data_IF_648807344329
#
_entry.id   IF_648807344329
#
_cell.length_a   1.000
_cell.length_b   1.000
_cell.length_c   1.000
_cell.angle_alpha   90.00
_cell.angle_beta   90.00
_cell.angle_gamma   90.00
#
_symmetry.space_group_name_H-M   'P 1'
#
loop_
_entity.id
_entity.type
_entity.pdbx_description
1 polymer ?
#
# COMPACT_ATOMS: atom_id res chain seq x y z
N UNK A 1 -16.06 21.46 35.90
CA UNK A 1 -17.22 20.50 34.62
C UNK A 1 -17.33 21.26 33.21
N UNK A 2 -15.94 20.76 32.44
CA UNK A 2 -15.93 21.09 30.85
C UNK A 2 -16.86 19.73 30.16
N UNK A 3 -18.09 20.29 29.66
CA UNK A 3 -18.77 19.26 28.97
C UNK A 3 -18.08 18.99 27.83
N UNK A 4 -17.72 17.26 27.12
CA UNK A 4 -17.50 16.64 26.62
C UNK A 4 -18.37 17.09 25.34
N UNK A 5 -18.07 17.72 24.30
CA UNK A 5 -19.05 17.28 22.75
C UNK A 5 -18.67 16.03 22.58
N UNK A 6 -20.16 15.47 22.32
CA UNK A 6 -19.74 14.10 21.57
C UNK A 6 -20.22 14.82 20.37
N UNK A 7 -19.12 14.04 19.62
CA UNK A 7 -19.06 14.15 18.10
C UNK A 7 -20.10 13.03 17.61
N UNK A 8 -21.45 13.26 16.64
CA UNK A 8 -22.05 12.66 16.07
C UNK A 8 -21.83 12.39 14.61
N UNK A 9 -21.92 11.32 13.61
CA UNK A 9 -21.74 10.95 12.30
C UNK A 9 -23.14 11.58 11.90
N UNK A 10 -23.14 11.37 10.24
CA UNK A 10 -24.25 12.41 9.59
C UNK A 10 -25.84 11.68 9.85
N UNK A 11 -25.67 10.14 10.58
CA UNK A 11 -26.67 9.17 10.82
C UNK A 11 -27.12 9.55 12.94
N UNK A 12 -26.62 10.53 13.15
CA UNK A 12 -26.43 10.83 14.69
C UNK A 12 -26.00 9.90 15.67
N UNK A 13 -25.22 9.12 14.96
CA UNK A 13 -24.54 8.36 15.90
C UNK A 13 -23.44 8.65 16.45
N UNK A 14 -22.92 8.91 17.63
CA UNK A 14 -21.98 8.74 18.50
C UNK A 14 -20.38 8.08 17.69
N UNK A 15 -19.72 9.10 17.34
CA UNK A 15 -18.64 8.88 16.92
C UNK A 15 -17.45 8.75 17.97
N UNK A 16 -17.20 7.57 18.63
CA UNK A 16 -15.87 6.62 19.20
C UNK A 16 -15.48 7.07 18.46
N UNK A 17 -14.08 7.96 19.41
CA UNK A 17 -12.66 7.76 19.19
C UNK A 17 -12.27 6.83 18.84
N UNK A 18 -11.72 6.11 17.61
CA UNK A 18 -10.93 4.86 17.99
C UNK A 18 -11.85 4.13 16.86
N UNK A 19 -12.88 4.47 16.45
CA UNK A 19 -13.28 3.56 14.99
C UNK A 19 -12.49 3.25 13.54
N UNK A 20 -11.50 2.54 13.92
CA UNK A 20 -10.65 1.90 12.79
C UNK A 20 -11.37 1.74 11.32
N UNK A 21 -10.80 2.10 10.45
CA UNK A 21 -11.70 1.51 9.47
C UNK A 21 -11.74 -0.30 9.07
N UNK A 22 -12.77 -0.58 8.95
CA UNK A 22 -12.93 -1.77 8.42
C UNK A 22 -12.02 -2.29 7.05
N UNK A 23 -11.19 -3.42 7.08
CA UNK A 23 -10.10 -3.17 6.16
C UNK A 23 -10.74 -4.33 5.03
N UNK A 24 -10.62 -3.61 4.02
CA UNK A 24 -10.73 -3.85 2.43
C UNK A 24 -10.66 -4.91 2.30
N UNK A 25 -12.08 -5.74 1.94
CA UNK A 25 -12.35 -7.59 2.14
C UNK A 25 -11.54 -8.19 2.91
N UNK A 26 -11.95 -8.12 4.16
CA UNK A 26 -10.95 -8.16 5.36
C UNK A 26 -11.59 -9.75 5.33
N UNK A 27 -12.79 -10.47 5.30
CA UNK A 27 -13.54 -11.62 5.41
C UNK A 27 -13.04 -12.21 4.25
N UNK A 28 -13.13 -11.88 3.30
CA UNK A 28 -12.62 -12.65 1.88
C UNK A 28 -11.30 -12.73 1.86
N UNK A 29 -10.44 -12.21 1.92
CA UNK A 29 -8.78 -12.05 2.18
C UNK A 29 -8.30 -13.56 3.30
N UNK A 30 -8.91 -13.32 3.95
CA UNK A 30 -8.31 -14.04 5.41
C UNK A 30 -9.43 -15.73 5.07
N UNK A 31 -10.16 -15.66 4.51
CA UNK A 31 -11.32 -16.72 4.44
C UNK A 31 -10.28 -17.76 3.23
N UNK A 32 -9.45 -16.59 2.21
CA UNK A 32 -8.95 -17.29 1.09
C UNK A 32 -7.78 -17.65 1.86
N UNK A 33 -7.41 -17.27 3.03
CA UNK A 33 -5.93 -18.17 3.15
C UNK A 33 -6.23 -19.54 3.96
N UNK A 34 -7.42 -20.34 4.32
CA UNK A 34 -8.34 -21.28 5.15
C UNK A 34 -7.16 -21.57 6.43
N UNK A 35 -7.38 -20.88 6.91
CA UNK A 35 -6.49 -20.71 8.43
C UNK A 35 -6.56 -22.28 8.74
N UNK A 36 -5.32 -22.89 9.20
CA UNK A 36 -5.27 -24.22 10.24
C UNK A 36 -4.80 -23.59 11.51
N UNK A 37 -5.40 -23.64 12.60
CA UNK A 37 -4.69 -23.44 13.94
C UNK A 37 -3.77 -23.33 14.67
N UNK A 38 -3.05 -24.26 13.54
CA UNK A 38 -1.58 -24.68 14.09
C UNK A 38 -0.67 -24.10 13.01
N UNK A 39 -0.97 -22.99 12.10
CA UNK A 39 -0.41 -22.89 11.07
C UNK A 39 0.35 -21.51 11.14
N UNK A 40 1.45 -21.42 10.34
CA UNK A 40 2.44 -19.83 10.50
C UNK A 40 2.17 -19.46 9.09
N UNK A 41 1.59 -18.12 9.35
CA UNK A 41 1.24 -17.20 8.30
C UNK A 41 2.03 -15.97 8.82
N UNK A 42 1.82 -15.08 7.61
CA UNK A 42 2.79 -14.25 7.51
C UNK A 42 1.48 -12.70 6.91
N UNK A 43 1.68 -11.53 7.59
CA UNK A 43 0.80 -10.38 7.23
C UNK A 43 1.43 -9.36 6.86
N UNK A 44 1.91 -9.23 5.32
CA UNK A 44 3.34 -8.44 4.66
C UNK A 44 2.71 -6.78 4.89
N UNK A 45 1.56 -6.08 5.23
CA UNK A 45 1.14 -5.38 5.48
C UNK A 45 0.09 -5.18 6.61
N UNK A 46 0.78 -4.53 7.75
CA UNK A 46 0.21 -4.63 8.88
C UNK A 46 -0.52 -3.30 9.32
N UNK A 47 -0.34 -1.67 8.74
CA UNK A 47 -1.21 -1.12 8.73
C UNK A 47 -2.18 -1.09 10.30
N UNK A 48 -3.21 -0.39 10.05
CA UNK A 48 -3.81 -0.93 11.03
C UNK A 48 -4.31 -2.14 12.16
N UNK A 49 -3.92 -3.27 11.82
CA UNK A 49 -3.84 -4.71 12.08
C UNK A 49 -5.03 -5.32 11.92
N UNK A 50 -5.97 -5.13 11.22
CA UNK A 50 -7.31 -5.80 11.15
C UNK A 50 -7.50 -6.87 10.46
N UNK A 51 -6.39 -7.26 9.45
CA UNK A 51 -5.96 -8.19 8.76
C UNK A 51 -5.35 -9.66 9.72
N UNK A 52 -4.36 -8.71 10.31
CA UNK A 52 -3.73 -9.41 11.64
C UNK A 52 -4.43 -10.03 12.73
N UNK A 53 -5.26 -9.35 13.34
CA UNK A 53 -5.87 -9.48 14.30
C UNK A 53 -6.83 -10.39 13.80
N UNK A 54 -7.73 -10.48 12.70
CA UNK A 54 -8.22 -11.35 11.99
C UNK A 54 -7.78 -12.76 11.68
N UNK A 55 -6.64 -12.76 11.11
CA UNK A 55 -5.86 -13.86 11.83
C UNK A 55 -5.66 -14.82 12.96
N UNK A 56 -4.77 -13.77 13.64
CA UNK A 56 -5.08 -14.36 15.09
C UNK A 56 -6.28 -15.03 15.43
N UNK A 57 -7.11 -14.56 15.50
CA UNK A 57 -8.21 -15.12 16.49
C UNK A 57 -8.62 -15.88 15.94
N UNK A 58 -8.40 -17.03 14.44
CA UNK A 58 -8.46 -18.22 13.87
C UNK A 58 -7.15 -19.50 14.03
N UNK A 59 -6.29 -18.32 15.18
CA UNK A 59 -5.08 -19.28 15.00
C UNK A 59 -5.22 -19.70 16.53
N UNK A 60 -4.89 -21.07 16.96
CA UNK A 60 -4.69 -22.28 18.20
C UNK A 60 -3.47 -21.59 18.74
N UNK A 61 -3.26 -22.11 19.69
CA UNK A 61 -1.86 -22.11 20.66
C UNK A 61 -0.34 -22.41 19.95
N UNK A 62 -0.67 -23.23 19.22
CA UNK A 62 0.34 -23.90 18.36
C UNK A 62 0.68 -23.09 16.63
N UNK A 63 -0.04 -21.79 16.93
CA UNK A 63 -0.40 -21.60 15.46
C UNK A 63 0.66 -19.81 15.71
N UNK A 64 1.55 -19.35 14.90
CA UNK A 64 2.10 -18.40 14.60
C UNK A 64 1.54 -17.07 14.01
N UNK A 65 1.79 -16.12 13.37
CA UNK A 65 1.57 -14.87 12.77
C UNK A 65 3.19 -13.66 12.89
N UNK A 66 3.33 -13.33 11.53
CA UNK A 66 4.34 -12.73 11.29
C UNK A 66 4.05 -11.64 10.84
N UNK A 67 3.95 -10.24 11.32
CA UNK A 67 3.24 -9.05 10.39
C UNK A 67 4.65 -7.92 10.16
N UNK A 68 4.35 -7.44 8.83
CA UNK A 68 5.16 -6.51 8.47
C UNK A 68 4.57 -5.12 8.30
N UNK A 69 5.01 -3.58 8.62
CA UNK A 69 4.96 -2.89 8.21
C UNK A 69 6.51 -2.12 8.06
N UNK A 70 6.73 -1.39 7.11
CA UNK A 70 8.03 -0.21 7.25
C UNK A 70 7.56 1.32 7.96
N UNK A 71 6.62 1.52 7.55
CA UNK A 71 5.92 2.47 8.63
C UNK A 71 6.44 2.37 10.44
N UNK A 72 6.80 3.31 10.64
CA UNK A 72 6.88 3.25 12.40
C UNK A 72 5.62 3.32 13.08
N UNK A 73 4.86 4.03 12.61
CA UNK A 73 3.68 4.61 12.81
C UNK A 73 2.56 3.12 13.08
N UNK A 74 2.76 2.41 12.21
CA UNK A 74 1.96 1.15 12.07
C UNK A 74 2.27 -0.09 13.70
N UNK A 75 3.58 0.45 14.36
CA UNK A 75 3.79 -0.33 15.29
C UNK A 75 2.57 0.21 16.77
N UNK A 76 1.70 1.45 16.47
CA UNK A 76 1.17 2.01 17.30
C UNK A 76 -0.37 1.23 17.27
N UNK A 77 -0.46 0.74 16.39
CA UNK A 77 -1.72 -0.21 15.97
C UNK A 77 -1.52 -2.21 16.43
N UNK A 78 -0.50 -2.15 17.28
CA UNK A 78 0.16 -3.33 18.22
C UNK A 78 -1.08 -3.55 19.29
N UNK A 79 -1.99 -4.80 19.36
CA UNK A 79 -2.92 -4.52 20.47
C UNK A 79 -2.76 -6.12 21.17
N UNK A 80 -2.39 -6.88 19.98
CA UNK A 80 -1.62 -8.38 20.87
C UNK A 80 -0.11 -8.43 20.86
N UNK A 81 0.50 -9.04 21.93
CA UNK A 81 1.73 -8.94 22.13
C UNK A 81 2.18 -10.14 22.77
N UNK A 82 1.22 -11.40 22.80
CA UNK A 82 1.02 -12.73 22.72
C UNK A 82 2.31 -13.82 21.75
N UNK A 83 3.08 -14.27 22.62
CA UNK A 83 3.68 -15.16 21.81
C UNK A 83 3.33 -15.66 20.61
N UNK A 84 2.64 -15.93 20.08
CA UNK A 84 1.67 -16.13 18.71
C UNK A 84 2.20 -15.33 17.69
N UNK A 85 2.45 -13.54 17.97
CA UNK A 85 2.34 -12.88 17.38
C UNK A 85 3.62 -12.44 17.30
N UNK A 86 4.18 -11.38 16.01
CA UNK A 86 5.39 -10.84 15.91
C UNK A 86 5.65 -10.33 15.39
N UNK A 87 6.11 -8.75 15.72
CA UNK A 87 5.81 -7.35 14.38
C UNK A 87 7.28 -7.19 14.21
N UNK A 88 7.40 -6.95 12.29
CA UNK A 88 8.44 -6.70 11.85
C UNK A 88 8.64 -5.44 11.21
N UNK A 89 9.13 -4.78 11.88
CA UNK A 89 9.42 -3.37 11.03
C UNK A 89 10.31 -3.17 10.28
N UNK A 90 9.62 -3.73 8.51
CA UNK A 90 10.49 -3.82 7.85
C UNK A 90 9.74 -3.63 6.40
N UNK A 91 10.11 -3.95 5.32
CA UNK A 91 9.78 -3.88 4.07
C UNK A 91 9.64 -4.72 3.63
N UNK A 92 8.75 -5.95 3.28
CA UNK A 92 8.26 -6.59 2.72
C UNK A 92 9.00 -7.45 1.82
N UNK A 93 9.79 -6.61 0.95
CA UNK A 93 10.86 -7.23 0.27
C UNK A 93 11.80 -7.95 1.17
N UNK A 94 12.03 -7.95 2.02
CA UNK A 94 13.18 -8.80 3.02
C UNK A 94 12.78 -10.13 3.62
N UNK A 95 11.09 -10.51 3.76
CA UNK A 95 10.47 -11.23 3.72
C UNK A 95 11.26 -12.45 3.74
N UNK A 96 12.02 -13.07 3.13
CA UNK A 96 13.06 -14.15 3.33
C UNK A 96 13.90 -14.44 4.21
N UNK A 97 14.46 -13.27 4.04
CA UNK A 97 15.55 -12.68 5.42
C UNK A 97 15.48 -12.71 6.50
N UNK A 98 13.81 -11.98 6.94
CA UNK A 98 13.43 -12.25 8.08
C UNK A 98 13.26 -13.79 8.48
N UNK A 99 12.05 -14.51 7.59
CA UNK A 99 11.98 -15.73 7.94
C UNK A 99 12.82 -16.70 8.31
N UNK A 100 14.07 -16.18 7.99
CA UNK A 100 15.36 -17.37 8.19
C UNK A 100 15.55 -16.88 9.51
N UNK A 101 15.74 -15.31 9.83
CA UNK A 101 16.00 -14.78 11.20
C UNK A 101 15.05 -15.93 12.35
N UNK A 102 14.10 -15.55 12.06
CA UNK A 102 12.87 -16.36 13.12
C UNK A 102 12.70 -18.39 12.78
N UNK A 103 13.61 -18.51 12.08
CA UNK A 103 13.91 -20.27 12.01
C UNK A 103 12.91 -20.68 11.44
N UNK A 104 11.93 -19.76 10.59
CA UNK A 104 10.79 -20.06 9.68
C UNK A 104 10.75 -20.84 8.11
N UNK A 105 11.51 -21.92 7.90
CA UNK A 105 11.69 -22.64 6.61
C UNK A 105 10.61 -22.37 5.84
N UNK A 106 9.08 -22.56 6.10
CA UNK A 106 7.97 -22.59 5.63
C UNK A 106 6.71 -21.49 6.07
N UNK A 107 5.60 -21.39 5.42
CA UNK A 107 5.07 -20.70 5.65
C UNK A 107 3.31 -21.75 5.24
N UNK A 108 2.06 -21.24 5.79
CA UNK A 108 1.30 -21.94 5.60
C UNK A 108 -0.02 -20.75 4.88
N UNK A 109 0.46 -19.78 5.09
CA UNK A 109 -0.26 -18.80 4.18
C UNK A 109 0.32 -17.30 4.05
N UNK A 110 0.07 -16.47 3.44
CA UNK A 110 0.66 -14.82 2.78
C UNK A 110 -0.49 -14.24 2.59
N UNK A 111 -0.49 -13.63 3.80
CA UNK A 111 -1.57 -11.87 3.08
C UNK A 111 -0.39 -11.00 2.86
N UNK A 112 -1.36 -10.24 1.51
CA UNK A 112 -0.86 -8.78 1.44
C UNK A 112 -2.24 -7.63 1.21
N UNK A 113 -2.49 -6.61 1.48
CA UNK A 113 -3.18 -5.65 1.55
C UNK A 113 -2.24 -4.29 1.04
N UNK A 114 -1.91 -4.67 -0.45
CA UNK A 114 -0.78 -3.16 -1.09
C UNK A 114 -1.89 -1.81 -1.01
N UNK A 115 -0.84 -0.95 -1.30
CA UNK A 115 -0.59 0.32 -1.66
C UNK A 115 -0.75 1.05 -0.27
N UNK A 116 -1.79 2.14 -0.28
CA UNK A 116 -1.44 3.15 1.35
C UNK A 116 -2.41 3.08 2.04
N UNK A 117 -2.07 3.15 3.50
CA UNK A 117 -2.90 2.71 4.34
C UNK A 117 -3.53 4.33 4.35
N UNK A 118 -5.19 3.84 5.10
CA UNK A 118 -5.56 5.31 5.04
C UNK A 118 -5.70 6.70 5.79
N UNK A 119 -4.19 5.99 6.95
CA UNK A 119 -3.72 6.80 7.81
C UNK A 119 -2.32 7.88 6.65
N UNK A 120 -1.55 6.80 5.95
CA UNK A 120 -1.28 8.18 5.05
C UNK A 120 -1.70 8.96 3.89
N UNK A 121 -3.12 8.92 3.88
CA UNK A 121 -3.97 9.63 2.63
C UNK A 121 -4.70 10.81 3.90
N UNK A 122 -4.57 10.47 4.97
CA UNK A 122 -5.45 11.45 6.29
C UNK A 122 -4.17 12.25 6.81
N UNK A 123 -3.38 11.64 6.65
CA UNK A 123 -1.99 13.01 7.54
C UNK A 123 -1.79 13.59 6.30
N UNK A 124 -2.05 14.72 6.45
CA UNK A 124 -1.51 16.24 5.47
C UNK A 124 -0.25 16.22 5.30
N UNK A 125 0.53 15.73 6.19
CA UNK A 125 1.91 16.43 6.31
C UNK A 125 2.88 15.15 5.85
N UNK A 126 2.32 14.33 5.50
CA UNK A 126 2.88 12.64 4.25
C UNK A 126 3.25 12.92 2.77
N UNK A 127 2.33 14.01 2.18
CA UNK A 127 2.07 14.37 0.52
C UNK A 127 1.76 13.31 0.09
N UNK A 128 0.78 12.04 0.29
CA UNK A 128 0.63 11.32 -0.35
C UNK A 128 -0.67 11.39 -0.41
N UNK A 129 -1.42 12.71 -0.14
CA UNK A 129 -2.83 13.29 -1.02
C UNK A 129 -2.74 14.84 -1.48
N UNK A 130 -3.37 15.29 -2.34
CA UNK A 130 -3.34 16.30 -2.67
C UNK A 130 -4.60 17.06 -2.57
N UNK A 131 -5.27 16.66 -1.91
CA UNK A 131 -6.21 17.52 -0.62
C UNK A 131 -5.67 18.78 0.24
N UNK A 132 -4.55 18.31 0.38
CA UNK A 132 -3.76 19.51 1.57
C UNK A 132 -2.69 19.99 0.88
N UNK A 133 -2.38 20.83 0.88
CA UNK A 133 -0.69 21.70 0.53
C UNK A 133 0.57 21.34 1.51
N UNK A 134 1.23 20.60 1.23
CA UNK A 134 1.74 20.00 2.65
C UNK A 134 3.36 19.51 1.68
N UNK A 135 4.46 19.27 2.43
CA UNK A 135 5.25 18.51 1.62
C UNK A 135 5.12 17.49 0.91
N UNK A 136 6.19 17.38 -0.10
CA UNK A 136 6.06 16.39 -1.25
C UNK A 136 7.16 15.57 -0.86
N UNK A 137 7.09 14.48 0.47
CA UNK A 137 7.78 13.65 1.19
C UNK A 137 7.16 12.14 0.36
N UNK A 138 5.80 11.54 0.58
CA UNK A 138 5.46 10.52 -0.07
C UNK A 138 6.02 8.96 0.18
N UNK A 139 7.48 9.02 1.40
CA UNK A 139 8.02 7.93 2.15
C UNK A 139 7.51 7.22 3.16
N UNK A 140 7.01 6.03 2.68
CA UNK A 140 6.61 5.08 3.68
C UNK A 140 7.24 5.04 4.61
N UNK A 141 8.59 5.00 4.54
CA UNK A 141 9.44 4.48 5.60
C UNK A 141 10.18 6.16 5.76
N UNK A 142 10.27 6.99 6.93
CA UNK A 142 10.76 7.90 6.74
C UNK A 142 11.95 8.55 7.19
N UNK A 143 13.08 7.20 7.60
CA UNK A 143 14.20 7.24 8.39
C UNK A 143 15.16 7.36 7.25
N UNK A 144 14.42 6.88 5.95
CA UNK A 144 15.90 6.71 4.97
C UNK A 144 15.10 6.64 3.28
N UNK A 145 15.32 6.85 2.26
CA UNK A 145 15.39 7.18 0.91
C UNK A 145 15.07 8.76 0.56
N UNK A 146 14.33 8.38 -0.95
CA UNK A 146 14.54 10.00 -2.01
C UNK A 146 13.16 10.22 -1.75
N UNK A 147 12.72 11.68 -1.53
CA UNK A 147 11.84 11.89 -1.42
C UNK A 147 10.86 12.42 -2.52
N UNK A 148 9.74 12.37 -2.79
CA UNK A 148 8.68 12.74 -4.06
C UNK A 148 9.43 14.21 -4.95
N UNK A 149 9.92 15.41 -3.85
CA UNK A 149 10.64 16.70 -4.18
C UNK A 149 11.64 16.05 -4.40
N UNK A 150 12.56 15.26 -4.11
CA UNK A 150 14.02 15.26 -4.47
C UNK A 150 13.62 14.42 -6.07
N UNK A 151 13.06 13.55 -6.28
CA UNK A 151 12.60 12.96 -7.59
C UNK A 151 12.48 13.90 -8.91
N UNK A 152 11.21 14.86 -8.40
CA UNK A 152 11.12 16.30 -9.03
C UNK A 152 12.32 16.85 -9.96
N UNK A 153 13.22 17.36 -8.48
CA UNK A 153 14.22 17.91 -8.62
C UNK A 153 15.54 17.09 -9.50
N UNK A 154 15.62 15.77 -9.22
CA UNK A 154 17.20 15.34 -9.64
C UNK A 154 16.66 14.28 -10.44
N UNK A 155 15.48 13.96 -11.32
CA UNK A 155 15.23 13.16 -12.74
C UNK A 155 15.51 13.75 -13.63
N UNK A 156 16.21 13.93 -14.68
CA UNK A 156 16.25 14.59 -16.08
C UNK A 156 14.62 14.06 -17.06
N UNK A 157 14.30 14.84 -17.44
CA UNK A 157 12.94 14.91 -18.44
C UNK A 157 12.54 13.13 -18.95
N UNK A 158 13.99 12.75 -19.57
CA UNK A 158 12.76 11.33 -20.17
C UNK A 158 12.51 10.02 -18.58
N UNK A 159 13.53 10.19 -17.75
CA UNK A 159 13.53 9.51 -16.65
C UNK A 159 12.05 9.41 -15.89
N UNK A 160 11.74 10.91 -15.28
CA UNK A 160 10.58 11.68 -15.07
C UNK A 160 9.39 11.24 -16.03
N UNK A 161 9.42 11.34 -17.44
CA UNK A 161 8.11 11.40 -18.25
C UNK A 161 8.16 9.68 -18.11
N UNK A 162 9.21 8.63 -18.26
CA UNK A 162 8.87 7.14 -18.15
C UNK A 162 8.34 6.40 -16.33
N UNK A 163 8.15 7.33 -15.49
CA UNK A 163 7.77 7.02 -14.06
C UNK A 163 6.55 7.51 -13.91
N UNK A 164 6.05 8.67 -14.63
CA UNK A 164 4.42 9.47 -14.99
C UNK A 164 4.05 8.09 -15.94
N UNK A 165 4.34 7.77 -16.91
CA UNK A 165 3.96 6.58 -18.15
C UNK A 165 4.12 5.74 -17.44
N UNK A 166 4.61 5.02 -16.92
CA UNK A 166 4.87 3.23 -16.48
C UNK A 166 3.66 3.41 -14.97
N UNK A 167 3.88 4.22 -14.20
CA UNK A 167 3.04 4.13 -13.01
C UNK A 167 1.99 5.05 -12.78
N UNK A 168 1.19 6.26 -13.49
CA UNK A 168 0.51 6.92 -13.86
C UNK A 168 -0.39 6.78 -14.81
N UNK A 169 0.00 5.68 -16.08
CA UNK A 169 -0.46 5.73 -17.30
C UNK A 169 -0.92 6.67 -17.93
N UNK A 170 -0.27 7.80 -17.16
CA UNK A 170 -0.79 9.30 -17.87
C UNK A 170 -0.12 9.13 -19.45
N UNK A 171 -0.93 9.66 -20.58
CA UNK A 171 -0.44 9.78 -21.57
C UNK A 171 0.36 11.66 -21.72
N UNK A 172 0.02 12.44 -21.24
CA UNK A 172 0.28 13.37 -21.07
C UNK A 172 2.10 13.14 -20.46
N UNK A 173 2.48 12.21 -19.73
CA UNK A 173 3.65 12.36 -19.15
C UNK A 173 5.10 12.98 -19.49
N UNK A 174 5.10 13.05 -21.21
CA UNK A 174 6.15 13.70 -21.64
C UNK A 174 5.98 15.33 -21.53
N UNK A 175 4.51 15.89 -21.87
CA UNK A 175 4.45 17.53 -21.19
C UNK A 175 4.48 17.49 -19.89
N UNK A 176 4.26 16.58 -18.68
CA UNK A 176 4.16 17.22 -17.49
C UNK A 176 5.32 16.82 -16.97
N UNK A 177 6.64 16.01 -17.30
CA UNK A 177 7.69 15.65 -17.23
C UNK A 177 8.56 17.43 -17.91
N UNK A 178 8.23 18.09 -18.72
CA UNK A 178 9.08 18.58 -19.45
C UNK A 178 8.02 20.03 -19.23
N UNK A 179 7.33 20.16 -18.27
CA UNK A 179 6.81 20.96 -17.55
C UNK A 179 7.32 21.38 -15.94
N UNK A 180 7.26 20.30 -15.19
CA UNK A 180 8.29 20.04 -14.06
C UNK A 180 10.17 20.57 -14.11
N UNK A 181 10.10 20.12 -15.24
CA UNK A 181 11.91 20.44 -15.62
C UNK A 181 11.95 22.17 -15.66
N UNK A 182 11.28 22.23 -16.60
CA UNK A 182 11.50 23.81 -16.70
C UNK A 182 10.74 24.72 -15.23
N UNK A 183 9.37 24.53 -14.62
CA UNK A 183 9.36 25.32 -13.41
C UNK A 183 10.35 24.97 -12.52
N UNK A 184 11.19 23.87 -11.88
CA UNK A 184 12.35 23.78 -10.97
C UNK A 184 13.69 24.45 -11.09
N UNK A 185 13.88 24.92 -12.98
CA UNK A 185 14.83 25.90 -12.42
C UNK A 185 14.49 27.44 -12.62
N UNK A 186 13.28 27.47 -12.07
CA UNK A 186 12.86 28.81 -11.97
C UNK A 186 12.46 29.01 -9.71
N UNK A 187 11.70 28.04 -9.46
CA UNK A 187 12.01 27.54 -8.20
C UNK A 187 11.56 26.24 -7.69
N UNK A 188 12.40 25.61 -6.62
CA UNK A 188 11.98 23.68 -6.78
C UNK A 188 10.30 24.09 -6.17
N UNK A 189 10.53 22.61 -6.67
CA UNK A 189 8.54 21.78 -6.17
C UNK A 189 8.61 21.12 -5.02
N UNK A 190 8.53 21.96 -3.86
CA UNK A 190 8.46 21.35 -2.29
C UNK A 190 7.52 20.70 -1.76
N UNK A 191 6.08 21.43 -2.56
CA UNK A 191 4.85 21.53 -1.78
C UNK A 191 4.05 20.68 -2.76
N UNK A 192 2.59 19.95 -2.43
CA UNK A 192 1.72 19.39 -3.38
C UNK A 192 1.34 20.00 -3.98
N UNK A 193 0.89 21.71 -3.92
CA UNK A 193 0.27 22.44 -4.00
C UNK A 193 1.10 23.10 -5.58
N UNK A 194 2.63 23.17 -4.90
CA UNK A 194 3.44 23.28 -6.49
C UNK A 194 3.31 22.56 -7.32
N UNK A 195 3.13 20.85 -7.47
CA UNK A 195 3.20 20.14 -8.14
C UNK A 195 1.70 20.40 -8.90
N UNK A 196 0.49 20.41 -8.20
CA UNK A 196 -0.55 20.55 -8.76
C UNK A 196 -0.52 22.04 -9.67
N UNK A 197 0.29 23.27 -9.56
CA UNK A 197 0.06 24.22 -10.39
C UNK A 197 0.88 23.84 -11.68
N UNK A 198 1.61 23.21 -11.71
CA UNK A 198 2.58 22.45 -13.00
C UNK A 198 1.84 21.67 -13.49
N UNK A 199 1.36 20.56 -12.80
CA UNK A 199 0.40 19.50 -13.88
C UNK A 199 -0.81 19.89 -14.48
N UNK A 200 -1.49 20.35 -13.21
CA UNK A 200 -3.03 20.72 -13.47
C UNK A 200 -3.27 21.26 -15.49
N UNK A 201 -2.75 21.56 -15.77
CA UNK A 201 -2.50 22.58 -17.44
C UNK A 201 -2.95 21.13 -18.54
N UNK A 202 -2.56 20.23 -17.91
CA UNK A 202 -2.12 18.72 -18.54
C UNK A 202 -3.38 17.73 -18.21
N UNK A 203 -3.76 17.56 -17.36
CA UNK A 203 -4.91 17.21 -17.04
C UNK A 203 -5.61 16.94 -17.63
N UNK A 204 -6.59 15.67 -18.32
CA UNK A 204 -7.65 15.32 -19.15
C UNK A 204 -9.16 16.47 -18.78
N UNK A 205 -9.50 17.13 -19.64
CA UNK A 205 -11.08 17.44 -18.81
C UNK A 205 -12.05 16.76 -18.90
N UNK A 206 -12.42 16.98 -17.07
CA UNK A 206 -13.59 16.41 -17.02
C UNK A 206 -13.15 14.98 -16.15
N UNK A 207 -11.48 14.77 -16.35
CA UNK A 207 -10.79 13.60 -15.62
C UNK A 207 -9.76 14.42 -14.71
N UNK A 208 -9.81 15.93 -14.25
CA UNK A 208 -8.49 16.12 -13.71
C UNK A 208 -8.07 16.00 -12.72
N UNK A 209 -9.14 14.93 -11.46
CA UNK A 209 -8.61 14.49 -10.43
C UNK A 209 -8.24 13.28 -10.52
N UNK A 210 -9.28 12.31 -11.43
CA UNK A 210 -8.13 11.23 -11.88
C UNK A 210 -6.97 11.13 -12.06
N UNK A 211 -7.03 12.23 -12.97
CA UNK A 211 -5.16 12.29 -13.38
C UNK A 211 -4.22 12.69 -12.35
N UNK A 212 -4.90 13.84 -11.70
CA UNK A 212 -4.23 14.19 -10.88
C UNK A 212 -3.74 12.88 -9.44
N UNK A 213 -4.66 11.80 -9.18
CA UNK A 213 -4.40 10.90 -8.45
C UNK A 213 -3.45 9.76 -9.41
N UNK A 214 -3.26 9.43 -10.60
CA UNK A 214 -2.54 8.84 -11.23
C UNK A 214 -1.28 9.10 -11.07
N UNK A 215 -1.02 10.82 -11.17
CA UNK A 215 0.38 11.23 -11.41
C UNK A 215 1.09 11.41 -9.55
N UNK A 216 0.62 11.24 -8.27
CA UNK A 216 0.70 10.82 -7.22
C UNK A 216 1.03 9.74 -6.96
N UNK A 217 0.29 8.69 -7.84
CA UNK A 217 0.59 7.15 -7.30
C UNK A 217 1.58 7.04 -8.44
N UNK A 218 1.92 7.49 -9.14
CA UNK A 218 3.50 7.57 -9.88
C UNK A 218 4.48 7.87 -9.21
N UNK A 219 4.59 8.86 -8.63
CA UNK A 219 5.62 9.53 -7.57
C UNK A 219 5.88 8.72 -6.42
N UNK A 220 4.47 7.83 -5.73
CA UNK A 220 4.49 7.21 -4.73
C UNK A 220 5.00 6.11 -4.95
N UNK A 221 5.09 5.26 -6.24
CA UNK A 221 5.50 4.09 -6.60
C UNK A 221 6.89 4.15 -6.86
N UNK A 222 7.19 5.20 -7.42
CA UNK A 222 8.77 5.36 -7.69
C UNK A 222 9.36 5.57 -6.34
N UNK A 223 8.93 6.77 -5.30
CA UNK A 223 9.60 7.11 -3.86
C UNK A 223 9.84 5.39 -2.95
N UNK A 224 8.54 4.80 -3.09
CA UNK A 224 8.98 3.69 -2.81
C UNK A 224 9.26 2.56 -2.80
N UNK A 225 9.82 2.13 -4.28
CA UNK A 225 9.99 1.34 -5.28
C UNK A 225 9.02 0.04 -5.01
N UNK A 226 7.48 0.30 -5.03
CA UNK A 226 6.77 -0.97 -4.64
C UNK A 226 6.39 -1.83 -5.62
N UNK A 227 6.77 -1.39 -6.82
CA UNK A 227 6.80 -2.65 -8.12
C UNK A 227 7.84 -3.72 -7.85
N UNK A 228 9.03 -3.09 -7.53
CA UNK A 228 10.16 -4.01 -6.97
C UNK A 228 9.88 -4.76 -5.87
N UNK A 229 9.68 -4.39 -4.59
CA UNK A 229 9.25 -4.52 -3.57
C UNK A 229 8.37 -6.05 -3.54
N UNK A 230 7.31 -5.73 -4.14
CA UNK A 230 6.20 -6.54 -4.83
C UNK A 230 6.49 -8.39 -5.43
N UNK A 231 7.53 -7.39 -6.53
CA UNK A 231 8.02 -8.57 -7.20
C UNK A 231 9.07 -9.70 -5.90
N UNK A 232 9.76 -9.33 -5.37
CA UNK A 232 10.62 -9.70 -4.67
C UNK A 232 9.47 -10.02 -3.74
N UNK A 233 8.50 -9.77 -2.95
CA UNK A 233 8.13 -11.03 -2.27
C UNK A 233 7.12 -11.52 -2.38
N UNK A 234 7.10 -11.67 -3.71
CA UNK A 234 6.03 -12.58 -4.76
C UNK A 234 7.02 -13.67 -4.51
N UNK A 235 8.52 -13.45 -5.06
CA UNK A 235 9.42 -14.39 -5.45
C UNK A 235 9.52 -15.19 -4.02
N UNK A 236 9.99 -14.51 -2.94
CA UNK A 236 9.79 -15.06 -1.76
C UNK A 236 8.67 -15.82 -1.23
N UNK A 237 7.86 -15.48 -1.42
CA UNK A 237 6.39 -16.32 -1.10
C UNK A 237 6.14 -17.78 -1.73
N UNK A 238 6.50 -17.95 -3.51
CA UNK A 238 6.55 -19.03 -3.72
C UNK A 238 7.78 -19.86 -3.27
N UNK A 239 8.89 -19.08 -2.93
CA UNK A 239 9.94 -20.47 -2.41
C UNK A 239 9.20 -20.68 -0.59
N UNK A 240 8.67 -19.86 0.29
CA UNK A 240 8.52 -20.21 1.60
C UNK A 240 7.36 -20.98 1.78
N UNK A 241 6.00 -20.69 0.91
CA UNK A 241 4.77 -20.99 1.22
C UNK A 241 4.85 -22.88 0.86
N UNK A 242 4.29 -23.45 1.81
CA UNK A 242 4.37 -25.42 1.69
C UNK A 242 3.42 -25.55 0.48
N UNK A 243 3.70 -26.58 0.18
CA UNK A 243 2.29 -27.24 -0.59
C UNK A 243 1.37 -27.52 -0.03
N UNK A 244 0.22 -26.52 -0.53
CA UNK A 244 -1.41 -26.25 -0.37
C UNK A 244 -1.05 -24.74 0.40
N UNK A 245 0.18 -24.25 0.62
CA UNK A 245 -0.35 -23.03 1.47
C UNK A 245 -0.48 -21.87 0.48
N UNK A 246 -1.43 -20.46 0.72
CA UNK A 246 -2.14 -20.10 0.56
C UNK A 246 -1.08 -18.43 0.33
N UNK A 247 -2.00 -17.89 -0.88
CA UNK A 247 -1.71 -16.80 -1.25
C UNK A 247 -2.59 -15.57 -1.48
N UNK A 248 -2.45 -14.64 -0.30
CA UNK A 248 -3.88 -13.84 -0.85
C UNK A 248 -3.69 -11.99 -0.84
N UNK A 249 -3.99 -11.72 -2.26
CA UNK A 249 -2.90 -10.50 -2.11
C UNK A 249 -4.50 -9.50 -2.91
N UNK A 250 -4.66 -8.60 -2.34
CA UNK A 250 -5.76 -7.45 -2.22
C UNK A 250 -4.70 -6.23 -3.12
N UNK A 251 -5.06 -6.00 -4.43
CA UNK A 251 -4.39 -5.04 -5.28
C UNK A 251 -5.60 -3.49 -5.64
N UNK A 252 -5.16 -2.63 -5.90
CA UNK A 252 -5.57 -0.84 -5.72
C UNK A 252 -5.10 -0.76 -7.81
N UNK A 253 -4.44 -1.14 -8.21
CA UNK A 253 -4.34 -0.43 -9.62
C UNK A 253 -3.77 -1.62 -10.45
N UNK A 254 -4.03 -1.58 -11.71
CA UNK A 254 -3.88 -2.60 -13.02
C UNK A 254 -1.82 -2.82 -12.67
N UNK A 255 -1.34 -2.17 -12.45
CA UNK A 255 0.45 -2.18 -12.19
C UNK A 255 0.41 -3.33 -11.36
N UNK A 256 -0.03 -3.29 -10.53
CA UNK A 256 0.15 -4.75 -9.37
C UNK A 256 -0.79 -5.88 -10.32
N UNK A 257 -2.03 -5.59 -10.41
CA UNK A 257 -2.42 -6.92 -11.21
C UNK A 257 -1.58 -7.61 -12.01
N UNK A 258 -0.81 -6.55 -12.98
CA UNK A 258 -0.07 -7.20 -14.11
C UNK A 258 1.39 -7.95 -13.31
N UNK A 259 1.83 -7.32 -12.25
CA UNK A 259 3.34 -8.01 -11.42
C UNK A 259 2.24 -9.47 -11.26
N UNK A 260 1.44 -9.64 -10.00
CA UNK A 260 0.99 -10.59 -9.59
C UNK A 260 0.59 -11.45 -10.32
N UNK A 261 -0.10 -11.43 -11.58
CA UNK A 261 -0.65 -12.66 -12.96
C UNK A 261 0.84 -12.72 -13.62
N UNK A 262 1.57 -12.02 -13.61
CA UNK A 262 3.13 -12.35 -14.50
C UNK A 262 3.41 -13.53 -13.92
N UNK A 263 4.02 -13.19 -12.32
CA UNK A 263 4.40 -14.17 -11.71
C UNK A 263 3.65 -15.82 -11.15
N UNK A 264 2.70 -15.57 -11.36
CA UNK A 264 2.00 -16.77 -11.71
C UNK A 264 1.69 -17.85 -12.70
N UNK A 265 2.43 -16.99 -14.00
CA UNK A 265 2.62 -17.76 -15.44
C UNK A 265 4.12 -18.17 -15.10
N UNK A 266 5.02 -17.49 -14.76
CA UNK A 266 5.78 -18.13 -14.93
C UNK A 266 6.64 -19.34 -13.73
N UNK A 267 6.12 -19.22 -12.89
CA UNK A 267 5.94 -20.38 -11.64
C UNK A 267 4.97 -21.44 -11.84
N UNK A 268 4.69 -21.80 -13.29
CA UNK A 268 3.79 -22.32 -14.00
C UNK A 268 4.61 -24.05 -13.38
N UNK A 269 5.53 -24.87 -12.75
CA UNK A 269 5.90 -25.99 -12.03
C UNK A 269 5.44 -26.40 -10.55
N UNK A 270 5.03 -25.75 -9.20
CA UNK A 270 4.52 -26.21 -8.58
C UNK A 270 2.91 -25.52 -8.76
N UNK A 271 2.25 -26.90 -8.06
CA UNK A 271 0.93 -26.72 -7.95
C UNK A 271 0.02 -25.92 -7.27
N UNK A 272 0.20 -24.60 -7.46
CA UNK A 272 -0.42 -23.32 -7.04
C UNK A 272 -1.91 -23.61 -7.41
N UNK A 273 -3.47 -24.12 -6.05
CA UNK A 273 -4.14 -24.03 -6.62
C UNK A 273 -4.58 -22.35 -6.83
N UNK A 274 -5.55 -22.38 -8.03
CA UNK A 274 -6.24 -21.08 -8.28
C UNK A 274 -6.58 -20.32 -6.50
N UNK A 275 -5.57 -18.83 -6.34
CA UNK A 275 -6.75 -17.89 -5.85
C UNK A 275 -7.59 -17.22 -6.42
N UNK A 276 -8.94 -17.52 -5.79
CA UNK A 276 -9.92 -17.12 -6.08
C UNK A 276 -9.41 -15.02 -5.85
N UNK A 277 -8.93 -14.34 -7.40
CA UNK A 277 -8.76 -12.72 -7.44
C UNK A 277 -10.49 -12.35 -7.48
N UNK A 278 -10.94 -11.75 -5.90
CA UNK A 278 -11.72 -10.61 -6.64
C UNK A 278 -11.37 -9.39 -7.06
N UNK A 279 -10.74 -9.52 -8.07
CA UNK A 279 -10.71 -7.83 -8.66
C UNK A 279 -12.47 -7.12 -8.34
N UNK A 280 -12.00 -6.12 -7.18
CA UNK A 280 -13.05 -5.42 -7.08
C UNK A 280 -13.23 -4.88 -8.52
N UNK A 281 -14.46 -4.84 -9.07
CA UNK A 281 -15.18 -4.44 -10.36
C UNK A 281 -14.54 -2.75 -9.99
N UNK A 282 -14.01 -1.99 -11.10
CA UNK A 282 -13.78 -0.59 -11.07
C UNK A 282 -15.75 -0.10 -10.47
N UNK A 283 -16.20 -0.44 -9.33
CA UNK A 283 -16.95 -0.40 -8.98
C UNK A 283 -17.48 1.64 -9.30
N UNK A 284 -18.07 2.19 -9.64
CA UNK A 284 -18.36 3.55 -9.44
C UNK A 284 -18.63 4.11 -8.10
N UNK A 285 -17.57 4.63 -8.34
CA UNK A 285 -17.64 5.36 -6.65
C UNK A 285 -18.77 5.96 -6.56
N UNK A 286 -19.17 5.71 -5.45
CA UNK A 286 -20.58 6.81 -5.38
C UNK A 286 -20.27 8.00 -6.18
N UNK A 287 -21.26 9.49 -6.20
CA UNK A 287 -21.79 10.03 -7.61
C UNK A 287 -21.28 11.83 -6.19
N UNK A 288 -21.13 11.43 -4.81
CA UNK A 288 -21.25 12.28 -3.93
C UNK A 288 -19.93 12.27 -3.27
N UNK A 289 -19.17 13.32 -3.61
CA UNK A 289 -18.48 14.24 -3.22
C UNK A 289 -16.80 13.99 -1.77
N UNK A 290 -16.51 12.34 -2.07
CA UNK A 290 -15.34 12.33 -1.00
C UNK A 290 -14.51 12.01 -1.23
N UNK A 291 -13.42 12.46 -2.24
CA UNK A 291 -11.74 12.15 -2.02
C UNK A 291 -11.41 13.16 -2.19
#
# INVERSE_FOLDING_TARGET
MKAIRQITDEDGKPVVAGTYHVPVLLKESVDGLAIRPDGTYVDVTFGGGGHSREILSRLGEGGRLFSFDQDADAERNITDTGSRFTFVRSNFRYLENWMRYYGVEHIDGLLADLGVSSHHLDDGSRGFSFRFDSPLDMRMNKRSGTTAADILDSYDEARLADVIYMYGELRQSRRIAAAVVKARREAPLVTTGDLLKVAEPFMTRGREKKDMARLFQALRIEVNHETDALREMLASAARLLRPGGRLSVITYHSIEDRIEIGQRRGSCGAGLLRPQTHAVPSGRLPSDGAF
#
